data_IF_402771494403
#
_entry.id   IF_402771494403
#
_cell.length_a   1.000
_cell.length_b   1.000
_cell.length_c   1.000
_cell.angle_alpha   90.00
_cell.angle_beta   90.00
_cell.angle_gamma   90.00
#
_symmetry.space_group_name_H-M   'P 1'
#
loop_
_entity.id
_entity.type
_entity.pdbx_description
1 polymer ?
#
# COMPACT_ATOMS: atom_id res chain seq x y z
N UNK A 1 -29.17 -6.98 5.55
CA UNK A 1 -28.53 -6.01 6.74
C UNK A 1 -27.91 -5.25 5.68
N UNK A 2 -27.82 -3.96 5.50
CA UNK A 2 -26.83 -3.25 4.38
C UNK A 2 -26.98 -2.16 5.28
N UNK A 3 -24.90 -2.31 5.90
CA UNK A 3 -24.85 -0.97 6.78
C UNK A 3 -23.63 -0.37 5.84
N UNK A 4 -23.29 0.70 6.21
CA UNK A 4 -22.29 1.69 5.93
C UNK A 4 -20.82 0.29 5.55
N UNK A 5 -20.02 0.87 4.72
CA UNK A 5 -18.59 -0.19 4.05
C UNK A 5 -17.25 0.92 4.87
N UNK A 6 -16.84 0.42 5.89
CA UNK A 6 -15.30 1.07 6.14
C UNK A 6 -14.54 1.22 5.15
N UNK A 7 -13.24 1.88 5.13
CA UNK A 7 -12.14 1.26 4.38
C UNK A 7 -11.10 1.24 5.64
N UNK A 8 -12.07 0.14 6.64
CA UNK A 8 -11.27 -0.49 7.27
C UNK A 8 -10.27 -1.81 6.59
N UNK A 9 -9.41 -2.43 7.58
CA UNK A 9 -8.43 -3.52 7.59
C UNK A 9 -9.52 -4.99 8.06
N UNK A 10 -10.49 -4.59 7.10
CA UNK A 10 -11.62 -6.01 6.90
C UNK A 10 -10.89 -6.81 5.60
N UNK A 11 -10.74 -8.46 5.43
CA UNK A 11 -10.74 -9.01 4.55
C UNK A 11 -12.31 -9.20 4.24
N UNK A 12 -12.16 -8.64 2.73
CA UNK A 12 -13.36 -8.70 2.18
C UNK A 12 -13.02 -9.66 1.21
N UNK A 13 -13.78 -10.43 0.69
CA UNK A 13 -14.08 -11.41 -0.59
C UNK A 13 -13.97 -10.89 -1.81
N UNK A 14 -13.12 -11.10 -2.64
CA UNK A 14 -12.49 -10.10 -4.05
C UNK A 14 -13.67 -10.30 -4.80
N UNK A 15 -14.41 -10.85 -4.65
CA UNK A 15 -15.79 -10.89 -5.53
C UNK A 15 -17.11 -10.09 -4.92
N UNK A 16 -17.15 -9.75 -3.39
CA UNK A 16 -17.73 -8.88 -2.70
C UNK A 16 -17.26 -7.48 -3.00
N UNK A 17 -15.96 -7.69 -3.08
CA UNK A 17 -15.30 -6.06 -3.40
C UNK A 17 -15.93 -5.62 -4.93
N UNK A 18 -15.58 -6.28 -5.52
CA UNK A 18 -16.08 -6.05 -7.12
C UNK A 18 -17.57 -5.87 -7.30
N UNK A 19 -18.33 -6.32 -6.64
CA UNK A 19 -19.77 -6.18 -6.44
C UNK A 19 -20.50 -5.51 -5.82
N UNK A 20 -19.67 -4.61 -4.85
CA UNK A 20 -19.97 -3.17 -3.73
C UNK A 20 -19.69 -2.36 -4.90
N UNK A 21 -21.18 -1.56 -4.55
CA UNK A 21 -21.30 -0.22 -4.93
C UNK A 21 -20.90 0.79 -4.01
N UNK A 22 -20.11 1.95 -3.73
CA UNK A 22 -19.78 2.88 -2.87
C UNK A 22 -21.22 3.82 -2.01
N UNK A 23 -21.38 3.78 -1.27
CA UNK A 23 -22.96 4.21 -0.90
C UNK A 23 -21.92 5.79 -0.74
N UNK A 24 -22.98 6.98 -0.76
CA UNK A 24 -22.31 8.05 -0.16
C UNK A 24 -22.01 8.79 0.98
N UNK A 25 -22.48 7.88 2.52
CA UNK A 25 -22.32 7.28 3.80
C UNK A 25 -21.05 6.88 3.71
N UNK A 26 -20.28 6.09 3.13
CA UNK A 26 -18.86 5.23 3.12
C UNK A 26 -17.91 6.44 2.14
N UNK A 27 -18.37 7.07 1.36
CA UNK A 27 -17.61 7.72 0.85
C UNK A 27 -17.59 9.31 1.82
N UNK A 28 -17.72 9.96 2.63
CA UNK A 28 -18.42 10.10 3.64
C UNK A 28 -17.19 10.02 4.52
N UNK A 29 -17.37 8.74 4.91
CA UNK A 29 -15.61 8.28 5.78
C UNK A 29 -14.76 8.01 5.35
N UNK A 30 -14.59 7.63 4.10
CA UNK A 30 -13.44 8.34 3.21
C UNK A 30 -12.65 9.48 4.10
N UNK A 31 -13.19 10.34 4.11
CA UNK A 31 -12.69 11.66 4.04
C UNK A 31 -12.02 11.72 5.78
N UNK A 32 -12.09 11.28 6.20
CA UNK A 32 -12.37 11.42 7.68
C UNK A 32 -10.57 10.80 7.90
N UNK A 33 -9.37 11.70 8.36
CA UNK A 33 -7.99 11.25 8.97
C UNK A 33 -8.24 9.70 9.48
N UNK A 34 -7.87 9.28 8.17
CA UNK A 34 -7.97 7.47 8.85
C UNK A 34 -6.62 7.53 10.30
N UNK A 35 -6.80 6.69 11.42
CA UNK A 35 -5.84 7.09 12.46
C UNK A 35 -4.48 5.29 11.82
N UNK A 36 -3.70 5.79 10.96
CA UNK A 36 -2.80 5.11 10.47
C UNK A 36 -1.52 5.05 11.63
N UNK A 37 -1.04 4.16 11.66
CA UNK A 37 0.08 3.39 12.57
C UNK A 37 1.50 4.30 11.96
N UNK A 38 2.30 4.89 12.71
CA UNK A 38 3.34 5.77 12.59
C UNK A 38 3.84 5.22 11.10
N UNK A 39 3.78 6.13 10.03
CA UNK A 39 5.19 5.81 8.94
C UNK A 39 4.54 4.36 7.92
N UNK A 40 2.25 4.25 8.49
CA UNK A 40 2.26 3.28 7.88
C UNK A 40 3.06 1.62 7.89
N UNK A 41 3.40 1.69 9.05
CA UNK A 41 4.45 0.69 9.42
C UNK A 41 2.84 -0.76 9.75
N UNK A 42 3.46 -1.75 8.63
CA UNK A 42 2.91 -3.20 8.79
C UNK A 42 2.80 -4.01 9.89
N UNK A 43 3.94 -4.14 10.71
CA UNK A 43 4.32 -4.81 11.85
C UNK A 43 5.47 -5.08 11.40
N UNK A 44 6.27 -6.11 12.67
CA UNK A 44 7.56 -7.33 12.06
C UNK A 44 7.26 -8.42 11.56
N UNK A 45 6.13 -9.02 12.20
CA UNK A 45 5.39 -10.59 11.51
C UNK A 45 4.49 -10.18 9.43
N UNK A 46 4.76 -9.27 9.69
CA UNK A 46 4.11 -9.04 8.27
C UNK A 46 5.16 -8.59 7.27
N UNK A 47 6.39 -7.34 7.92
CA UNK A 47 7.38 -7.39 7.26
C UNK A 47 8.36 -9.02 6.68
N UNK A 48 8.43 -9.83 8.02
CA UNK A 48 9.33 -11.09 7.36
C UNK A 48 8.26 -11.94 6.53
N UNK A 49 7.16 -11.71 6.36
CA UNK A 49 5.89 -12.45 5.60
C UNK A 49 6.45 -11.72 4.20
N UNK A 50 6.67 -10.48 4.18
CA UNK A 50 6.88 -9.95 2.45
C UNK A 50 8.42 -10.32 2.44
N UNK A 51 8.80 -10.13 3.17
CA UNK A 51 10.57 -10.65 2.98
C UNK A 51 10.48 -11.62 1.63
N UNK A 52 10.19 -13.17 2.40
CA UNK A 52 9.77 -14.19 2.18
C UNK A 52 8.87 -14.63 1.27
N UNK A 53 7.93 -13.66 0.80
CA UNK A 53 7.07 -13.22 -0.38
C UNK A 53 7.79 -13.12 -1.69
N UNK A 54 9.06 -12.18 -1.04
CA UNK A 54 9.23 -11.49 -2.08
C UNK A 54 10.82 -12.37 -2.57
N UNK A 55 10.89 -13.06 -2.01
CA UNK A 55 11.96 -14.33 -2.35
C UNK A 55 11.53 -15.44 -2.97
N UNK A 56 10.21 -15.79 -3.38
CA UNK A 56 9.61 -16.56 -4.54
C UNK A 56 10.27 -15.75 -5.66
N UNK A 57 9.87 -16.59 -6.64
CA UNK A 57 9.60 -15.86 -7.94
C UNK A 57 8.35 -15.47 -8.39
N UNK A 58 7.41 -15.65 -7.97
CA UNK A 58 5.51 -15.23 -7.83
C UNK A 58 5.87 -14.17 -7.28
N UNK A 59 6.34 -14.35 -6.19
CA UNK A 59 5.95 -13.04 -4.86
C UNK A 59 7.00 -11.62 -5.53
N UNK A 60 7.93 -12.41 -6.25
CA UNK A 60 9.18 -11.24 -6.91
C UNK A 60 8.54 -10.24 -8.10
N UNK A 61 7.75 -11.53 -8.68
CA UNK A 61 6.78 -10.42 -10.25
C UNK A 61 6.07 -9.92 -9.62
N UNK A 62 5.22 -10.12 -8.63
CA UNK A 62 4.26 -9.54 -8.11
C UNK A 62 4.52 -7.83 -7.80
N UNK A 63 4.99 -8.44 -6.69
CA UNK A 63 5.88 -6.73 -5.84
C UNK A 63 6.74 -5.77 -6.72
N UNK A 64 7.17 -6.23 -7.94
CA UNK A 64 8.00 -5.82 -8.96
C UNK A 64 6.72 -5.42 -10.21
N UNK A 65 5.81 -5.68 -10.29
CA UNK A 65 4.56 -5.40 -11.03
C UNK A 65 4.07 -4.16 -9.95
N UNK A 66 3.96 -4.19 -8.57
CA UNK A 66 3.25 -2.92 -7.77
C UNK A 66 4.14 -1.88 -7.84
N UNK A 67 5.59 -2.54 -7.64
CA UNK A 67 6.28 -1.28 -7.86
C UNK A 67 6.06 -0.32 -9.32
N UNK A 68 6.13 -0.91 -10.77
CA UNK A 68 5.75 -0.60 -11.58
C UNK A 68 4.81 0.31 -11.68
N UNK A 69 3.48 0.13 -11.40
CA UNK A 69 2.22 0.60 -11.05
C UNK A 69 2.38 1.94 -9.82
N UNK A 70 3.52 2.27 -8.96
CA UNK A 70 3.39 3.11 -8.07
C UNK A 70 4.81 3.74 -8.46
N UNK A 71 6.16 3.50 -7.62
CA UNK A 71 7.53 4.16 -7.57
C UNK A 71 8.12 4.17 -9.28
N UNK A 72 7.63 3.56 -9.85
CA UNK A 72 7.93 3.73 -11.26
C UNK A 72 7.33 4.24 -12.43
N UNK A 73 6.26 4.35 -12.29
CA UNK A 73 5.16 5.08 -13.22
C UNK A 73 5.34 6.12 -13.29
N UNK A 74 5.28 6.82 -14.80
CA UNK A 74 5.66 8.02 -14.79
C UNK A 74 4.80 9.41 -14.13
N UNK A 75 4.96 10.22 -14.43
CA UNK A 75 4.07 11.55 -13.98
C UNK A 75 3.30 11.85 -14.45
N UNK A 76 1.96 11.96 -14.26
CA UNK A 76 0.99 11.84 -14.98
C UNK A 76 1.00 13.21 -16.05
N UNK A 77 0.40 13.24 -17.41
CA UNK A 77 0.58 14.22 -18.29
C UNK A 77 -0.74 15.46 -17.64
N UNK A 78 -0.35 16.73 -17.57
CA UNK A 78 -1.00 17.33 -16.79
C UNK A 78 -1.03 18.52 -17.41
N UNK A 79 -2.52 19.76 -17.27
CA UNK A 79 -2.73 20.58 -18.25
C UNK A 79 -1.63 21.55 -18.14
N UNK A 80 -1.86 22.59 -18.52
CA UNK A 80 -1.05 23.97 -18.34
C UNK A 80 -0.96 24.81 -17.15
N UNK A 81 -1.82 24.81 -16.19
CA UNK A 81 -2.44 25.17 -15.10
C UNK A 81 -1.50 25.14 -13.66
N UNK A 82 -1.00 26.11 -12.85
CA UNK A 82 -0.11 25.64 -11.68
C UNK A 82 -0.59 24.55 -10.80
N UNK A 83 -2.40 25.20 -10.46
CA UNK A 83 -2.81 24.57 -9.69
C UNK A 83 -3.12 23.01 -10.37
N UNK A 84 -3.29 22.07 -11.49
CA UNK A 84 -3.23 21.08 -12.36
C UNK A 84 -2.38 20.46 -11.85
N UNK A 85 -1.02 20.90 -12.27
CA UNK A 85 0.82 20.77 -12.03
C UNK A 85 0.27 20.33 -10.03
N UNK A 86 0.56 21.32 -9.98
CA UNK A 86 0.41 20.95 -8.28
C UNK A 86 -0.05 19.55 -7.50
N UNK A 87 -1.80 19.75 -8.07
CA UNK A 87 -2.52 18.03 -7.89
C UNK A 87 -2.30 17.19 -7.83
N UNK A 88 -1.52 17.37 -9.51
CA UNK A 88 -0.59 15.87 -10.12
C UNK A 88 0.53 15.59 -9.28
N UNK A 89 0.94 16.74 -8.66
CA UNK A 89 2.45 16.31 -8.02
C UNK A 89 2.03 16.02 -6.92
N UNK A 90 1.29 16.28 -6.13
CA UNK A 90 0.61 15.79 -4.31
C UNK A 90 0.14 14.10 -4.90
N UNK A 91 -0.55 14.01 -6.06
CA UNK A 91 -0.96 12.32 -6.22
C UNK A 91 -0.43 11.51 -6.94
N UNK A 92 0.89 11.91 -7.50
CA UNK A 92 2.17 11.25 -8.08
C UNK A 92 2.87 10.89 -6.83
N UNK A 93 2.74 11.55 -5.52
CA UNK A 93 3.50 11.54 -4.34
C UNK A 93 3.02 10.46 -3.92
N UNK A 94 1.77 10.97 -3.09
CA UNK A 94 1.15 9.85 -2.84
C UNK A 94 1.25 8.31 -3.36
N UNK A 95 0.90 7.92 -4.72
CA UNK A 95 1.16 6.78 -4.83
C UNK A 95 2.78 6.47 -5.01
N UNK A 96 3.58 7.35 -5.34
CA UNK A 96 4.77 7.03 -5.12
C UNK A 96 5.68 6.17 -4.04
N UNK A 97 4.51 7.12 -2.51
CA UNK A 97 4.77 6.41 -1.09
C UNK A 97 4.19 5.50 -0.90
N UNK A 98 3.37 4.67 -1.55
CA UNK A 98 2.81 3.51 -1.23
C UNK A 98 3.31 2.39 -2.07
N UNK A 99 4.34 2.31 -2.58
CA UNK A 99 5.91 1.66 -3.02
C UNK A 99 6.96 1.49 -2.00
N UNK A 100 7.36 2.96 -1.76
CA UNK A 100 8.08 2.93 -1.02
C UNK A 100 8.09 2.96 0.38
N UNK A 101 7.07 2.56 0.42
CA UNK A 101 6.22 1.86 2.04
C UNK A 101 6.42 0.11 1.83
N UNK A 102 6.35 0.13 1.25
CA UNK A 102 6.45 -1.76 0.25
C UNK A 102 7.68 -2.27 0.30
N UNK A 103 8.61 -1.73 -0.37
CA UNK A 103 9.72 -1.37 -0.58
C UNK A 103 10.79 -1.18 1.10
N UNK A 104 10.42 -0.88 1.82
CA UNK A 104 10.86 -0.46 2.99
C UNK A 104 10.32 -1.51 3.53
N UNK A 105 9.36 -1.98 3.70
CA UNK A 105 8.27 -2.71 4.80
C UNK A 105 9.56 -4.44 4.09
N UNK A 106 9.75 -5.26 3.32
CA UNK A 106 10.49 -5.77 2.45
C UNK A 106 11.84 -5.60 3.56
N UNK A 107 12.80 -4.73 2.72
CA UNK A 107 14.37 -4.19 3.44
C UNK A 107 14.55 -4.72 4.94
N UNK A 108 13.34 -3.85 5.87
CA UNK A 108 13.30 -4.10 7.19
C UNK A 108 12.95 -5.67 7.36
N UNK A 109 12.25 -6.35 6.71
CA UNK A 109 11.98 -8.20 7.11
C UNK A 109 13.26 -8.64 7.34
N UNK A 110 14.00 -8.38 6.01
CA UNK A 110 15.03 -8.55 5.80
C UNK A 110 16.00 -8.36 6.94
N UNK A 111 16.14 -7.73 7.47
CA UNK A 111 16.79 -6.87 8.59
C UNK A 111 16.10 -7.97 10.33
N UNK A 112 15.13 -8.26 9.83
CA UNK A 112 14.31 -9.15 11.28
C UNK A 112 14.91 -10.16 10.81
N UNK A 113 14.87 -11.18 10.00
CA UNK A 113 15.31 -12.39 9.68
C UNK A 113 17.11 -12.65 9.57
N UNK A 114 17.78 -11.84 9.56
CA UNK A 114 19.32 -11.96 10.01
C UNK A 114 19.49 -12.03 11.23
N UNK A 115 18.32 -11.10 12.18
CA UNK A 115 18.51 -11.25 13.45
C UNK A 115 18.60 -12.30 14.09
N UNK A 116 17.18 -13.03 13.50
CA UNK A 116 16.73 -13.87 14.43
C UNK A 116 17.50 -15.38 13.83
N UNK A 117 18.43 -15.56 13.04
CA UNK A 117 19.23 -16.49 12.43
C UNK A 117 20.72 -15.89 13.26
N UNK A 118 21.36 -14.75 13.95
CA UNK A 118 21.97 -14.12 14.55
C UNK A 118 22.41 -14.49 15.90
N UNK A 119 20.62 -15.05 16.71
CA UNK A 119 20.52 -14.49 17.71
C UNK A 119 20.24 -16.20 18.00
N UNK A 120 21.44 -17.72 17.11
CA UNK A 120 21.34 -18.78 17.06
C UNK A 120 23.10 -19.33 17.85
N UNK A 121 23.72 -18.11 18.42
CA UNK A 121 24.86 -18.47 18.85
C UNK A 121 25.07 -18.34 20.43
#
# INVERSE_FOLDING_TARGET
MSGPFPFGRQMMAVEELLGAVPTMEGLGQAFFPAKVADNFDPGADMKQVLYHFYHTAEGRRIVEWLADLTVRAPYPHVGSSKEAVVIAAAKHEARAAVGLVLMRAIAEGEELYKQSKGATT
#
